data_IF_409877056468
#
_entry.id   IF_409877056468
#
_cell.length_a   1.000
_cell.length_b   1.000
_cell.length_c   1.000
_cell.angle_alpha   90.00
_cell.angle_beta   90.00
_cell.angle_gamma   90.00
#
_symmetry.space_group_name_H-M   'P 1'
#
loop_
_entity.id
_entity.type
_entity.pdbx_description
1 polymer ?
#
# COMPACT_ATOMS: atom_id res chain seq x y z
N UNK A 1 -65.78 25.41 12.73
CA UNK A 1 -64.25 26.07 12.97
C UNK A 1 -63.62 25.03 12.12
N UNK A 2 -63.80 24.36 10.63
CA UNK A 2 -63.31 23.26 10.37
C UNK A 2 -61.65 23.52 9.90
N UNK A 3 -60.90 22.96 9.79
CA UNK A 3 -58.69 22.78 9.61
C UNK A 3 -58.93 22.76 8.53
N UNK A 4 -58.12 23.44 7.76
CA UNK A 4 -57.83 23.25 6.34
C UNK A 4 -56.12 22.37 6.20
N UNK A 5 -56.85 21.26 5.96
CA UNK A 5 -55.63 20.68 5.72
C UNK A 5 -54.58 21.19 4.36
N UNK A 6 -53.21 21.15 4.70
CA UNK A 6 -52.21 21.90 3.63
C UNK A 6 -51.52 21.07 2.66
N UNK A 7 -51.77 21.15 1.72
CA UNK A 7 -51.06 20.08 0.91
C UNK A 7 -49.67 20.28 0.60
N UNK A 8 -48.96 19.26 1.56
CA UNK A 8 -47.13 19.39 1.23
C UNK A 8 -46.66 19.14 -0.24
N UNK A 9 -46.36 20.01 -0.49
CA UNK A 9 -45.19 19.81 -1.89
C UNK A 9 -44.82 18.50 -2.33
N UNK A 10 -44.59 18.19 -3.34
CA UNK A 10 -44.27 17.20 -4.25
C UNK A 10 -42.39 17.07 -4.39
N UNK A 11 -42.03 16.01 -3.88
CA UNK A 11 -40.34 15.89 -3.97
C UNK A 11 -40.04 15.89 -5.22
N UNK A 12 -39.19 16.81 -6.19
CA UNK A 12 -38.73 16.73 -7.35
C UNK A 12 -38.08 15.79 -7.20
N UNK A 13 -37.90 14.96 -8.65
CA UNK A 13 -37.14 13.46 -8.72
C UNK A 13 -35.91 13.84 -8.42
N UNK A 14 -34.78 12.74 -8.57
CA UNK A 14 -33.31 13.67 -7.98
C UNK A 14 -32.54 12.90 -9.23
N UNK A 15 -32.23 14.04 -9.64
CA UNK A 15 -31.11 13.86 -10.34
C UNK A 15 -29.84 13.24 -10.47
N UNK A 16 -30.26 12.27 -10.81
CA UNK A 16 -29.30 11.14 -11.20
C UNK A 16 -28.44 11.47 -12.31
N UNK A 17 -27.66 12.41 -12.11
CA UNK A 17 -26.39 13.19 -13.11
C UNK A 17 -25.86 11.72 -13.75
N UNK A 18 -25.95 11.65 -15.26
CA UNK A 18 -24.98 10.25 -15.25
C UNK A 18 -23.43 10.70 -15.49
N UNK A 19 -22.94 9.87 -14.33
CA UNK A 19 -21.75 9.82 -13.99
C UNK A 19 -21.07 9.84 -15.70
N UNK A 20 -19.82 11.27 -15.93
CA UNK A 20 -19.21 11.26 -17.77
C UNK A 20 -18.32 10.12 -17.31
N UNK A 21 -18.80 9.49 -18.31
CA UNK A 21 -18.22 8.58 -18.85
C UNK A 21 -16.42 8.94 -19.26
N UNK A 22 -15.52 8.63 -18.45
CA UNK A 22 -13.74 9.39 -18.62
C UNK A 22 -13.59 8.31 -20.36
N UNK A 23 -12.84 9.41 -21.07
CA UNK A 23 -12.65 8.82 -22.19
C UNK A 23 -11.87 7.70 -22.27
N UNK A 24 -12.35 7.01 -23.21
CA UNK A 24 -11.29 5.49 -23.74
C UNK A 24 -9.84 5.60 -23.38
N UNK A 25 -9.37 6.73 -24.06
CA UNK A 25 -8.18 6.56 -23.70
C UNK A 25 -7.21 7.29 -22.36
N UNK A 26 -8.17 8.02 -21.45
CA UNK A 26 -7.88 8.18 -20.37
C UNK A 26 -8.27 6.79 -19.49
N UNK A 27 -8.98 6.00 -19.33
CA UNK A 27 -8.94 4.68 -18.92
C UNK A 27 -8.24 3.69 -19.26
N UNK A 28 -7.59 3.84 -20.23
CA UNK A 28 -6.40 3.08 -21.00
C UNK A 28 -5.26 3.22 -19.93
N UNK A 29 -4.99 4.41 -20.02
CA UNK A 29 -4.07 5.23 -19.76
C UNK A 29 -3.22 4.92 -17.92
N UNK A 30 -5.08 4.98 -17.42
CA UNK A 30 -5.07 4.67 -15.42
C UNK A 30 -4.58 2.98 -15.56
N UNK A 31 -5.26 1.84 -16.52
CA UNK A 31 -4.81 0.80 -16.37
C UNK A 31 -3.44 0.62 -16.35
N UNK A 32 -2.95 1.29 -17.27
CA UNK A 32 -1.57 0.65 -17.48
C UNK A 32 -0.66 1.52 -16.28
N UNK A 33 -0.94 2.76 -15.96
CA UNK A 33 -0.64 2.88 -14.46
C UNK A 33 -0.78 2.27 -13.82
N UNK A 34 -1.58 2.34 -13.32
CA UNK A 34 -2.13 0.74 -11.89
C UNK A 34 -1.82 -0.54 -12.11
N UNK A 35 -1.16 -0.99 -13.63
CA UNK A 35 -0.76 -2.01 -13.76
C UNK A 35 0.87 -2.04 -13.62
N UNK A 36 1.27 -1.03 -14.11
CA UNK A 36 3.20 -0.88 -13.81
C UNK A 36 3.20 -0.98 -12.38
N UNK A 37 2.44 -0.12 -11.64
CA UNK A 37 2.64 0.56 -10.15
C UNK A 37 2.34 -0.75 -9.38
N UNK A 38 1.39 -2.13 -9.49
CA UNK A 38 1.44 -2.99 -8.92
C UNK A 38 2.53 -3.90 -9.75
N UNK A 39 2.84 -3.88 -10.76
CA UNK A 39 4.25 -4.68 -10.71
C UNK A 39 5.62 -4.23 -9.95
N UNK A 40 5.52 -2.97 -10.03
CA UNK A 40 6.93 -2.42 -9.36
C UNK A 40 6.83 -2.51 -7.72
N UNK A 41 5.74 -2.49 -7.09
CA UNK A 41 5.26 -3.19 -6.09
C UNK A 41 5.52 -4.83 -5.20
N UNK A 42 5.13 -5.39 -6.31
CA UNK A 42 5.17 -6.95 -6.59
C UNK A 42 6.59 -6.80 -6.36
N UNK A 43 7.58 -6.28 -7.34
CA UNK A 43 9.19 -6.38 -7.27
C UNK A 43 9.74 -6.05 -5.43
N UNK A 44 8.99 -5.00 -5.53
CA UNK A 44 9.17 -4.61 -3.78
C UNK A 44 8.93 -5.82 -2.35
N UNK A 45 7.63 -6.57 -3.03
CA UNK A 45 7.28 -7.25 -2.14
C UNK A 45 8.27 -8.96 -2.29
N UNK A 46 8.37 -9.39 -3.34
CA UNK A 46 9.04 -10.25 -3.81
C UNK A 46 10.63 -10.11 -3.32
N UNK A 47 11.11 -8.84 -3.54
CA UNK A 47 12.71 -8.83 -2.93
C UNK A 47 12.62 -8.76 -1.50
N UNK A 48 11.40 -7.91 -0.81
CA UNK A 48 11.88 -7.87 0.81
C UNK A 48 11.62 -9.94 1.36
N UNK A 49 10.77 -9.85 0.50
CA UNK A 49 10.60 -11.94 1.40
C UNK A 49 11.92 -12.46 0.69
N UNK A 50 12.26 -12.43 -0.31
CA UNK A 50 13.48 -13.36 -0.93
C UNK A 50 14.62 -13.04 -0.01
N UNK A 51 14.84 -11.46 0.09
CA UNK A 51 16.40 -11.33 0.76
C UNK A 51 15.76 -11.72 2.50
N UNK A 52 14.88 -11.10 2.87
CA UNK A 52 14.50 -11.37 3.97
C UNK A 52 14.16 -12.66 5.04
N UNK A 53 13.74 -13.77 3.88
CA UNK A 53 13.81 -15.22 4.40
C UNK A 53 15.20 -16.08 4.45
N UNK A 54 16.15 -15.11 3.15
CA UNK A 54 17.44 -15.85 3.21
C UNK A 54 18.13 -15.36 4.64
N UNK A 55 17.89 -14.20 4.52
CA UNK A 55 18.50 -13.43 6.32
C UNK A 55 18.25 -14.28 7.39
N UNK A 56 17.05 -14.99 6.84
CA UNK A 56 16.93 -15.62 8.48
C UNK A 56 16.96 -16.81 9.01
N UNK A 57 17.11 -17.36 7.36
CA UNK A 57 17.48 -18.84 7.53
C UNK A 57 19.00 -19.09 8.22
N UNK A 58 19.52 -18.23 7.17
CA UNK A 58 20.81 -17.67 7.70
C UNK A 58 21.26 -17.81 9.18
N UNK A 59 20.55 -16.73 9.75
CA UNK A 59 20.47 -16.66 11.10
C UNK A 59 19.76 -18.25 11.92
N UNK A 60 18.83 -18.93 10.73
CA UNK A 60 18.69 -20.21 11.71
C UNK A 60 19.63 -20.94 12.07
N UNK A 61 20.84 -21.13 10.83
CA UNK A 61 21.40 -21.80 11.11
C UNK A 61 22.72 -21.72 11.37
N UNK A 62 22.90 -20.17 12.00
CA UNK A 62 23.80 -20.38 12.94
C UNK A 62 23.50 -20.57 14.33
N UNK A 63 22.19 -20.14 14.50
CA UNK A 63 21.76 -20.48 15.46
C UNK A 63 21.57 -21.97 15.97
N UNK A 64 21.52 -22.32 14.74
CA UNK A 64 21.41 -24.26 15.24
C UNK A 64 23.02 -24.81 15.41
N UNK A 65 23.54 -24.15 14.69
CA UNK A 65 24.89 -24.60 14.93
C UNK A 65 25.65 -24.36 16.69
N UNK A 66 25.42 -22.96 17.10
CA UNK A 66 25.60 -22.80 18.33
C UNK A 66 24.38 -23.58 19.43
N UNK A 67 23.57 -24.64 18.89
CA UNK A 67 22.59 -24.99 19.71
C UNK A 67 21.74 -24.35 20.40
N UNK A 68 21.14 -23.04 19.93
CA UNK A 68 19.86 -22.19 19.86
C UNK A 68 19.36 -22.50 18.87
N UNK A 69 17.96 -23.27 18.83
CA UNK A 69 16.50 -23.35 17.61
C UNK A 69 15.58 -22.47 18.20
N UNK A 70 16.17 -21.36 18.57
CA UNK A 70 14.95 -20.28 18.99
C UNK A 70 14.30 -19.39 17.15
N UNK A 71 13.11 -20.14 16.73
CA UNK A 71 13.04 -19.04 15.13
C UNK A 71 12.56 -17.72 15.56
N UNK A 72 12.21 -17.72 16.66
CA UNK A 72 12.01 -15.85 16.87
C UNK A 72 13.11 -14.85 17.27
N UNK A 73 14.33 -15.79 17.34
CA UNK A 73 15.36 -15.04 17.73
C UNK A 73 16.29 -14.87 16.17
N UNK A 74 16.18 -16.10 15.33
CA UNK A 74 16.40 -15.96 14.45
C UNK A 74 16.23 -15.13 13.19
N UNK A 75 14.37 -15.13 13.42
CA UNK A 75 13.84 -13.88 12.31
C UNK A 75 14.13 -12.62 12.81
N UNK A 76 13.83 -12.34 14.30
CA UNK A 76 14.57 -10.77 14.37
C UNK A 76 16.21 -10.28 14.16
N UNK A 77 17.11 -11.37 14.16
CA UNK A 77 17.90 -11.02 13.76
C UNK A 77 18.39 -11.36 12.30
N UNK A 78 17.53 -11.84 11.44
CA UNK A 78 17.26 -11.89 9.97
C UNK A 78 16.88 -10.75 9.43
N UNK A 79 15.84 -9.91 10.02
CA UNK A 79 15.24 -8.81 9.50
C UNK A 79 16.21 -7.37 10.13
N UNK A 80 16.60 -7.97 11.26
CA UNK A 80 17.90 -7.12 11.74
C UNK A 80 18.95 -6.73 10.44
N UNK A 81 19.16 -7.48 9.86
CA UNK A 81 20.11 -7.83 9.14
C UNK A 81 21.09 -6.48 8.60
N UNK A 82 20.46 -5.79 8.11
CA UNK A 82 20.29 -4.75 7.14
C UNK A 82 20.18 -5.04 5.90
N UNK A 83 20.18 -6.07 5.73
CA UNK A 83 20.45 -6.45 4.06
C UNK A 83 19.33 -6.21 3.31
N UNK A 84 18.02 -6.04 3.71
CA UNK A 84 16.45 -5.48 3.03
C UNK A 84 16.60 -4.01 2.96
N UNK A 85 17.26 -3.38 4.10
CA UNK A 85 17.28 -2.22 3.52
C UNK A 85 18.53 -1.54 2.54
N UNK A 86 19.92 -2.03 2.81
CA UNK A 86 20.79 -2.10 1.48
C UNK A 86 20.58 -2.12 0.43
N UNK A 87 19.82 -3.48 -0.11
CA UNK A 87 19.13 -3.58 -1.10
C UNK A 87 18.23 -2.81 -2.22
N UNK A 88 16.83 -2.70 -1.24
CA UNK A 88 15.76 -2.11 -1.39
C UNK A 88 15.54 -0.44 -1.31
N UNK A 89 16.08 -0.24 0.05
CA UNK A 89 16.15 1.41 0.04
C UNK A 89 15.56 2.64 -1.03
N UNK A 90 16.72 2.54 -1.91
CA UNK A 90 16.76 3.01 -3.58
C UNK A 90 15.32 2.69 -4.19
N UNK A 91 15.37 1.39 -4.15
CA UNK A 91 14.25 0.99 -5.48
C UNK A 91 12.77 1.37 -5.15
N UNK A 92 12.66 1.15 -3.48
CA UNK A 92 11.69 1.45 -2.55
C UNK A 92 11.17 2.59 -3.19
N UNK A 93 12.20 3.73 -2.78
CA UNK A 93 12.13 5.21 -2.81
C UNK A 93 11.23 5.68 -4.32
N UNK A 94 12.17 5.14 -5.59
CA UNK A 94 11.48 5.55 -7.14
C UNK A 94 10.27 5.12 -6.92
N UNK A 95 10.00 3.53 -6.37
CA UNK A 95 8.59 3.28 -6.76
C UNK A 95 7.96 4.08 -5.90
N UNK A 96 8.07 4.65 -4.39
CA UNK A 96 7.17 5.62 -3.90
C UNK A 96 7.39 7.17 -4.88
N UNK A 97 7.83 7.54 -5.47
CA UNK A 97 7.65 8.84 -6.14
C UNK A 97 6.60 8.47 -7.26
N UNK A 98 6.29 7.19 -7.69
CA UNK A 98 5.46 7.12 -8.67
C UNK A 98 3.88 7.44 -8.23
N UNK A 99 3.79 6.93 -6.73
CA UNK A 99 2.76 7.01 -5.82
C UNK A 99 2.31 9.19 -5.80
N UNK A 100 3.10 9.62 -5.84
CA UNK A 100 2.80 11.25 -5.97
C UNK A 100 2.26 11.49 -6.98
N UNK A 101 2.23 10.48 -8.23
CA UNK A 101 1.15 11.06 -9.72
C UNK A 101 -0.52 10.51 -8.99
N UNK A 102 -0.46 9.97 -8.28
CA UNK A 102 -1.67 9.88 -8.10
C UNK A 102 -2.26 10.91 -7.43
N UNK A 103 -1.88 11.91 -6.54
CA UNK A 103 -2.22 13.39 -5.97
C UNK A 103 -2.05 14.19 -7.13
N UNK A 104 -1.11 14.33 -8.16
CA UNK A 104 -1.53 15.19 -9.23
C UNK A 104 -2.70 14.28 -10.04
N UNK A 105 -2.95 13.20 -10.09
CA UNK A 105 -3.82 12.75 -10.63
C UNK A 105 -5.32 13.32 -9.90
N UNK A 106 -5.59 13.00 -8.94
CA UNK A 106 -6.41 13.74 -7.88
C UNK A 106 -6.72 15.29 -7.87
N UNK A 107 -5.64 15.76 -7.82
CA UNK A 107 -5.58 17.17 -8.23
C UNK A 107 -6.14 18.10 -9.68
N UNK A 108 -5.86 17.09 -10.46
CA UNK A 108 -6.02 17.32 -12.08
C UNK A 108 -7.67 17.09 -12.05
N UNK A 109 -8.23 16.33 -11.63
CA UNK A 109 -9.61 15.78 -11.62
C UNK A 109 -9.59 14.83 -12.74
N UNK A 110 -8.11 13.78 -12.82
CA UNK A 110 -8.20 12.90 -13.72
C UNK A 110 -8.79 11.73 -13.22
N UNK A 111 -8.62 11.49 -11.76
CA UNK A 111 -9.44 10.68 -11.09
C UNK A 111 -10.65 11.45 -10.14
N UNK A 112 -12.33 10.65 -9.71
CA UNK A 112 -12.94 11.27 -8.79
C UNK A 112 -12.19 10.42 -7.69
N UNK A 113 -11.53 10.84 -6.92
CA UNK A 113 -11.12 10.87 -5.70
C UNK A 113 -10.93 11.72 -5.06
N UNK A 114 -11.23 11.78 -3.60
CA UNK A 114 -11.64 12.95 -2.87
C UNK A 114 -9.71 13.38 -2.95
N UNK A 115 -9.69 14.59 -2.96
CA UNK A 115 -8.58 15.31 -2.66
C UNK A 115 -7.58 14.92 -1.73
N UNK A 116 -8.21 15.38 -0.76
CA UNK A 116 -8.25 15.64 0.61
C UNK A 116 -6.97 13.46 1.56
N UNK A 117 -8.21 13.04 1.06
CA UNK A 117 -8.11 11.96 1.40
C UNK A 117 -6.69 11.22 0.51
N UNK A 118 -6.96 11.17 -0.65
CA UNK A 118 -5.52 10.61 -1.36
C UNK A 118 -4.54 11.47 -1.13
N UNK A 119 -4.76 12.40 -0.54
CA UNK A 119 -2.96 13.41 -0.13
C UNK A 119 -2.78 12.87 1.42
N UNK A 120 -3.61 12.72 2.22
CA UNK A 120 -3.34 11.97 3.55
C UNK A 120 -2.23 11.11 3.65
N UNK A 121 -3.15 9.90 2.80
CA UNK A 121 -2.87 8.47 2.51
C UNK A 121 -1.49 8.70 1.78
N UNK A 122 -0.94 9.28 0.79
CA UNK A 122 0.08 9.40 -0.08
C UNK A 122 1.13 10.64 1.20
N UNK A 123 0.64 11.53 1.90
CA UNK A 123 1.36 12.10 2.52
C UNK A 123 2.45 11.36 3.83
N UNK A 124 1.12 10.65 4.49
CA UNK A 124 1.65 9.45 5.53
C UNK A 124 2.56 8.66 4.82
N UNK A 125 2.83 7.78 4.01
CA UNK A 125 3.77 7.44 3.26
C UNK A 125 4.88 8.02 2.91
N UNK A 126 5.11 8.96 2.28
CA UNK A 126 6.23 10.10 1.75
C UNK A 126 6.69 10.44 3.32
N UNK A 127 6.03 10.54 4.70
CA UNK A 127 6.92 11.47 5.47
C UNK A 127 7.46 9.92 6.80
N UNK A 128 6.86 8.76 6.22
CA UNK A 128 7.51 8.02 7.16
C UNK A 128 8.80 7.17 6.10
N UNK A 129 8.84 7.22 4.74
CA UNK A 129 10.13 7.10 3.76
C UNK A 129 10.96 8.29 4.29
N UNK A 130 10.68 9.61 3.97
CA UNK A 130 11.03 10.70 3.68
C UNK A 130 12.02 11.27 5.48
N UNK A 131 11.15 10.84 5.97
CA UNK A 131 11.43 11.64 7.58
C UNK A 131 12.32 10.25 8.72
N UNK A 132 11.12 9.04 8.34
CA UNK A 132 12.00 8.28 9.78
C UNK A 132 12.88 7.44 8.44
N UNK A 133 12.52 6.45 8.02
CA UNK A 133 13.24 6.13 7.41
C UNK A 133 14.22 6.46 5.89
N UNK A 134 14.75 7.84 6.61
CA UNK A 134 15.53 8.76 5.35
C UNK A 134 17.18 8.31 6.09
N UNK A 135 17.60 8.32 4.52
CA UNK A 135 19.17 7.75 4.75
C UNK A 135 19.89 8.73 5.47
N UNK A 136 19.49 9.88 5.06
CA UNK A 136 20.35 11.23 6.09
C UNK A 136 19.68 11.26 7.25
N UNK A 137 18.62 11.06 7.51
CA UNK A 137 18.02 11.33 9.30
C UNK A 137 18.63 10.28 10.01
N UNK A 138 18.34 8.72 9.98
CA UNK A 138 18.94 7.97 11.15
C UNK A 138 19.25 6.34 10.23
N UNK A 139 20.33 7.17 9.67
CA UNK A 139 20.91 5.60 8.79
C UNK A 139 21.10 4.30 9.95
N UNK A 140 21.97 3.98 10.65
CA UNK A 140 22.74 3.48 11.63
C UNK A 140 21.18 2.77 12.22
N UNK A 141 20.07 3.59 12.57
CA UNK A 141 19.46 3.62 13.72
C UNK A 141 17.91 1.96 13.05
N UNK A 142 17.94 2.83 11.67
CA UNK A 142 16.20 2.08 10.41
C UNK A 142 17.31 1.03 10.03
N UNK A 143 18.57 1.20 9.46
CA UNK A 143 19.40 -0.34 8.74
C UNK A 143 18.97 -1.81 9.61
N UNK A 144 19.55 -1.87 11.00
CA UNK A 144 19.45 -2.69 11.50
C UNK A 144 18.23 -3.05 12.30
N UNK A 145 17.00 -2.78 12.28
CA UNK A 145 15.91 -2.30 12.72
C UNK A 145 14.77 -3.30 11.98
N UNK A 146 14.40 -4.69 12.27
CA UNK A 146 13.14 -5.61 11.88
C UNK A 146 12.36 -4.77 11.47
N UNK A 147 12.00 -3.37 11.95
CA UNK A 147 10.70 -2.82 12.09
C UNK A 147 11.12 -2.30 10.12
N UNK A 148 11.89 -1.88 10.00
CA UNK A 148 12.15 -1.18 8.31
C UNK A 148 11.32 -2.24 7.57
N UNK A 149 12.06 -3.88 7.63
CA UNK A 149 11.45 -5.27 6.66
C UNK A 149 10.40 -4.93 7.05
N UNK A 150 9.25 -5.00 7.94
CA UNK A 150 7.99 -5.47 8.60
C UNK A 150 7.25 -4.44 7.80
N UNK A 151 7.36 -3.51 7.93
CA UNK A 151 7.01 -1.98 7.36
C UNK A 151 7.02 -2.44 5.82
N UNK A 152 8.39 -2.20 5.21
CA UNK A 152 8.38 -2.62 3.89
C UNK A 152 7.53 -3.97 3.40
N UNK A 153 7.30 -4.83 4.03
CA UNK A 153 6.55 -6.21 3.56
C UNK A 153 5.00 -5.34 3.59
N UNK A 154 4.46 -5.34 4.40
CA UNK A 154 3.13 -4.57 5.04
C UNK A 154 3.01 -3.02 4.04
N UNK A 155 3.85 -2.93 3.46
CA UNK A 155 3.70 -1.60 2.52
C UNK A 155 3.71 -2.52 0.79
N UNK A 156 3.97 -2.89 0.59
CA UNK A 156 3.90 -3.74 -0.91
C UNK A 156 3.24 -4.64 -0.87
N UNK A 157 2.70 -5.71 0.13
CA UNK A 157 1.23 -6.19 -0.02
C UNK A 157 0.16 -5.04 0.05
N UNK A 158 -0.30 -4.43 1.04
CA UNK A 158 -1.04 -3.42 0.55
C UNK A 158 -1.39 -2.61 -0.45
N UNK A 159 0.08 -2.06 -1.29
CA UNK A 159 -0.34 -1.38 -2.78
C UNK A 159 -0.56 -2.40 -3.99
N UNK A 160 0.22 -3.66 -3.75
CA UNK A 160 -0.29 -4.80 -4.68
C UNK A 160 -1.69 -5.08 -4.79
N UNK A 161 -2.25 -5.01 -3.47
CA UNK A 161 -3.89 -5.00 -3.22
C UNK A 161 -4.55 -3.76 -3.93
N UNK A 162 -3.89 -2.99 -3.97
CA UNK A 162 -4.51 -1.80 -4.15
C UNK A 162 -4.70 -1.54 -5.33
N UNK A 163 -3.41 -1.28 -6.49
CA UNK A 163 -3.49 -0.99 -7.87
C UNK A 163 -4.06 -2.59 -8.86
N UNK A 164 -3.68 -3.39 -8.08
CA UNK A 164 -4.57 -5.19 -8.46
C UNK A 164 -5.92 -4.67 -9.15
N UNK A 165 -6.65 -3.96 -7.58
CA UNK A 165 -7.96 -3.49 -7.74
C UNK A 165 -8.10 -2.26 -8.63
N UNK A 166 -7.48 -1.32 -8.61
CA UNK A 166 -7.57 -0.62 -9.25
C UNK A 166 -7.78 -0.99 -11.04
N UNK A 167 -6.92 -1.37 -11.38
CA UNK A 167 -6.84 -2.32 -12.52
C UNK A 167 -8.32 -2.97 -12.91
N UNK A 168 -8.54 -3.78 -11.98
CA UNK A 168 -10.10 -4.96 -12.20
C UNK A 168 -10.92 -3.89 -12.53
N UNK A 169 -10.84 -2.74 -11.51
CA UNK A 169 -12.02 -1.76 -11.59
C UNK A 169 -12.25 -0.46 -12.82
N UNK A 170 -10.94 -0.78 -13.52
CA UNK A 170 -11.15 0.46 -14.75
C UNK A 170 -11.29 -0.68 -15.82
N UNK A 171 -10.76 -2.07 -15.36
CA UNK A 171 -10.47 -3.08 -17.01
C UNK A 171 -12.21 -3.19 -17.42
N UNK A 172 -13.11 -2.43 -16.55
CA UNK A 172 -14.36 -3.06 -17.00
C UNK A 172 -14.95 -4.40 -17.19
N UNK A 173 -14.36 -5.29 -16.62
CA UNK A 173 -14.07 -6.75 -16.41
C UNK A 173 -15.38 -7.02 -14.83
N UNK A 174 -15.34 -6.38 -14.20
CA UNK A 174 -15.34 -7.07 -12.64
C UNK A 174 -14.42 -6.94 -11.97
N UNK A 175 -14.59 -6.80 -10.65
CA UNK A 175 -13.40 -6.72 -9.86
C UNK A 175 -13.73 -8.07 -8.61
N UNK A 176 -13.11 -9.53 -8.80
CA UNK A 176 -12.71 -10.57 -8.16
C UNK A 176 -13.15 -10.40 -6.33
N UNK A 177 -14.40 -11.01 -6.27
CA UNK A 177 -14.42 -10.93 -4.96
C UNK A 177 -13.34 -10.76 -3.91
N UNK A 178 -12.22 -12.02 -3.92
CA UNK A 178 -11.37 -12.05 -3.15
C UNK A 178 -10.32 -10.73 -3.01
N UNK A 179 -10.13 -9.95 -4.15
CA UNK A 179 -9.30 -8.59 -3.84
C UNK A 179 -10.23 -7.57 -3.23
N UNK A 180 -11.64 -7.55 -3.52
CA UNK A 180 -11.96 -6.49 -2.87
C UNK A 180 -12.55 -7.24 -0.86
N UNK A 181 -12.45 -8.47 -0.97
CA UNK A 181 -12.07 -9.32 0.51
C UNK A 181 -10.81 -8.77 1.06
N UNK A 182 -9.49 -8.80 0.46
CA UNK A 182 -8.29 -8.24 0.69
C UNK A 182 -8.09 -7.12 0.85
N UNK A 183 -8.51 -5.82 0.22
CA UNK A 183 -8.57 -4.56 0.17
C UNK A 183 -9.64 -4.23 1.60
N UNK A 184 -10.31 -4.51 2.23
CA UNK A 184 -10.83 -4.51 3.45
C UNK A 184 -10.49 -5.30 4.43
N UNK A 185 -10.12 -6.36 4.35
CA UNK A 185 -9.47 -7.08 5.61
C UNK A 185 -7.91 -7.04 6.11
N UNK A 186 -7.28 -7.00 4.72
CA UNK A 186 -5.73 -6.88 4.76
C UNK A 186 -4.80 -6.07 6.47
N UNK A 187 -5.32 -5.31 7.02
CA UNK A 187 -5.42 -4.13 7.36
C UNK A 187 -4.95 -5.28 8.81
N UNK A 188 -6.24 -6.35 9.18
CA UNK A 188 -6.36 -6.94 10.25
C UNK A 188 -5.41 -8.08 10.52
N UNK A 189 -4.88 -8.10 9.28
CA UNK A 189 -3.30 -9.08 8.88
C UNK A 189 -2.24 -8.54 9.34
N UNK A 190 -1.87 -7.07 8.76
CA UNK A 190 -0.96 -6.29 9.07
C UNK A 190 -0.70 -5.69 10.30
N UNK A 191 -1.86 -5.30 10.99
CA UNK A 191 -1.57 -4.37 11.95
C UNK A 191 -1.00 -5.39 13.32
N UNK A 192 -1.20 -6.71 13.37
CA UNK A 192 -0.74 -7.42 14.77
C UNK A 192 0.71 -7.65 14.03
N UNK A 193 1.15 -8.01 12.68
CA UNK A 193 2.68 -8.16 12.52
C UNK A 193 3.50 -6.65 12.81
N UNK A 194 2.65 -5.70 12.34
CA UNK A 194 3.41 -4.57 12.83
C UNK A 194 4.17 -4.32 14.15
N UNK A 195 2.95 -4.42 15.13
CA UNK A 195 3.29 -4.62 16.51
C UNK A 195 3.96 -5.48 17.22
N UNK A 196 3.77 -6.75 16.62
CA UNK A 196 4.94 -7.60 17.06
C UNK A 196 6.14 -7.63 16.84
N UNK A 197 6.87 -6.94 16.31
CA UNK A 197 8.10 -6.41 15.05
C UNK A 197 8.32 -5.03 16.16
N UNK A 198 7.86 -3.81 16.97
CA UNK A 198 8.28 -3.08 17.42
C UNK A 198 9.08 -3.38 18.72
#
# INVERSE_FOLDING_TARGET
MSSKSKPAQAAAPNDQRPAKQSGGVKNAYLVAYNAVSAALWTGVLVQTLTVGSREIITAQKAGAFFGSDDWLTATKKGLASGRVYDELEVYTRMVQTLAGMEVLHSLFGIVRAPLLTTLMQVASRYLLVHLVASPPAFPTSTRHSPAYSTMLLAWSVTEVIRYSYFVFSLSGLGVPKIWTWLRYNTFLVLYPLGIATE
#
